data_IF_445405136160
#
_entry.id   IF_445405136160
#
_cell.length_a   1.000
_cell.length_b   1.000
_cell.length_c   1.000
_cell.angle_alpha   90.00
_cell.angle_beta   90.00
_cell.angle_gamma   90.00
#
_symmetry.space_group_name_H-M   'P 1'
#
loop_
_entity.id
_entity.type
_entity.pdbx_description
1 polymer ?
#
# COMPACT_ATOMS: atom_id res chain seq x y z
N UNK A 1 -0.94 -21.80 10.67
CA UNK A 1 -1.55 -20.74 10.22
C UNK A 1 -1.33 -19.91 8.86
N UNK A 2 -2.24 -20.06 8.26
CA UNK A 2 -1.93 -19.40 7.33
C UNK A 2 -1.67 -17.68 7.06
N UNK A 3 -1.26 -17.30 6.57
CA UNK A 3 -0.82 -15.48 6.10
C UNK A 3 -2.44 -14.81 6.22
N UNK A 4 -2.59 -14.16 7.22
CA UNK A 4 -3.87 -13.54 7.24
C UNK A 4 -3.90 -11.88 6.92
N UNK A 5 -4.09 -11.04 6.85
CA UNK A 5 -3.79 -9.87 6.76
C UNK A 5 -4.62 -8.91 7.75
N UNK A 6 -5.57 -9.67 8.77
CA UNK A 6 -6.09 -9.13 10.22
C UNK A 6 -5.97 -10.16 10.82
N UNK A 7 -5.25 -10.07 11.94
CA UNK A 7 -5.33 -10.76 13.36
C UNK A 7 -6.10 -10.59 14.48
N UNK A 8 -6.80 -11.61 14.87
CA UNK A 8 -7.92 -10.74 15.96
C UNK A 8 -7.77 -11.67 17.08
N UNK A 9 -6.70 -11.04 18.07
CA UNK A 9 -6.49 -11.54 19.60
C UNK A 9 -7.30 -11.41 20.57
N UNK A 10 -8.33 -12.01 20.96
CA UNK A 10 -9.22 -12.16 22.29
C UNK A 10 -8.76 -13.38 23.27
N UNK A 11 -9.43 -12.14 24.53
CA UNK A 11 -8.71 -12.86 25.57
C UNK A 11 -8.65 -12.05 27.14
N UNK A 12 -9.13 -11.89 27.78
CA UNK A 12 -9.05 -11.46 29.40
C UNK A 12 -7.85 -10.95 29.77
N UNK A 13 -6.90 -11.30 29.62
CA UNK A 13 -5.59 -10.84 30.36
C UNK A 13 -4.82 -10.19 28.95
N UNK A 14 -4.97 -10.15 27.98
CA UNK A 14 -4.14 -9.93 26.58
C UNK A 14 -3.62 -8.71 27.01
N UNK A 15 -3.68 -7.18 27.35
CA UNK A 15 -3.46 -5.71 28.02
C UNK A 15 -2.27 -6.17 29.61
N UNK A 16 -1.99 -7.62 29.69
CA UNK A 16 -1.45 -7.71 30.92
C UNK A 16 -0.14 -7.72 30.67
N UNK A 17 0.69 -8.04 29.33
CA UNK A 17 2.04 -8.55 29.60
C UNK A 17 2.25 -7.74 28.18
N UNK A 18 3.14 -6.12 28.31
CA UNK A 18 3.90 -5.15 27.36
C UNK A 18 3.86 -5.74 26.02
N UNK A 19 4.95 -6.93 26.16
CA UNK A 19 5.26 -6.97 24.71
C UNK A 19 4.65 -7.78 24.03
N UNK A 20 3.19 -8.30 24.45
CA UNK A 20 1.85 -8.70 23.11
C UNK A 20 1.39 -6.99 23.02
N UNK A 21 1.46 -6.33 24.27
CA UNK A 21 0.48 -4.68 23.31
C UNK A 21 1.16 -3.93 22.52
N UNK A 22 2.77 -4.24 22.49
CA UNK A 22 3.79 -3.58 21.78
C UNK A 22 3.37 -4.13 20.56
N UNK A 23 3.00 -5.18 19.98
CA UNK A 23 2.95 -6.37 18.64
C UNK A 23 0.90 -5.99 18.12
N UNK A 24 0.45 -5.03 19.18
CA UNK A 24 -0.72 -4.93 18.66
C UNK A 24 -1.20 -2.98 17.90
N UNK A 25 -2.16 -3.58 16.60
CA UNK A 25 -2.22 -2.26 15.84
C UNK A 25 -3.03 -1.77 16.89
N UNK A 26 -4.14 -2.08 17.26
CA UNK A 26 -5.37 -1.50 18.05
C UNK A 26 -5.42 -2.67 19.40
N UNK A 27 -5.98 -1.83 20.23
CA UNK A 27 -6.60 -2.11 21.34
C UNK A 27 -7.53 -1.65 21.80
N UNK A 28 -8.58 -2.67 21.84
CA UNK A 28 -10.07 -2.70 21.85
C UNK A 28 -10.52 -3.31 23.74
N UNK A 29 -10.76 -2.46 24.33
CA UNK A 29 -12.00 -2.94 25.63
C UNK A 29 -13.00 -2.93 25.50
N UNK A 30 -13.45 -4.11 25.90
CA UNK A 30 -14.82 -4.25 26.13
C UNK A 30 -15.31 -3.84 27.26
N UNK A 31 -16.38 -2.86 27.42
CA UNK A 31 -16.49 -2.50 29.17
C UNK A 31 -18.11 -2.89 29.22
N UNK A 32 -18.68 -3.72 29.81
CA UNK A 32 -19.52 -3.97 30.20
C UNK A 32 -20.32 -4.75 32.10
N UNK A 33 -21.60 -4.06 31.81
CA UNK A 33 -21.43 -3.90 33.69
C UNK A 33 -21.60 -5.16 34.12
N UNK A 34 -21.11 -5.36 35.79
CA UNK A 34 -21.12 -6.25 36.45
C UNK A 34 -22.14 -7.50 36.58
N UNK A 35 -23.83 -6.87 36.41
CA UNK A 35 -24.60 -7.56 36.30
C UNK A 35 -24.69 -8.49 34.96
N UNK A 36 -25.06 -7.80 33.81
CA UNK A 36 -25.06 -8.23 32.83
C UNK A 36 -24.18 -9.25 32.27
N UNK A 37 -22.87 -9.04 32.89
CA UNK A 37 -21.59 -9.99 33.01
C UNK A 37 -22.05 -11.31 33.47
N UNK A 38 -22.24 -10.79 35.05
CA UNK A 38 -22.73 -12.16 35.78
C UNK A 38 -23.96 -12.94 35.31
N UNK A 39 -25.16 -12.16 34.67
CA UNK A 39 -26.36 -13.05 34.14
C UNK A 39 -25.37 -14.02 32.40
N UNK A 40 -24.88 -13.48 31.65
CA UNK A 40 -24.79 -13.90 30.83
C UNK A 40 -23.67 -15.37 31.24
N UNK A 41 -22.96 -15.29 32.35
CA UNK A 41 -21.94 -16.91 32.62
C UNK A 41 -23.15 -17.58 33.24
N UNK A 42 -24.01 -16.55 34.12
CA UNK A 42 -25.31 -17.65 34.78
C UNK A 42 -25.88 -18.75 33.46
N UNK A 43 -26.55 -17.59 32.51
CA UNK A 43 -27.16 -18.42 31.91
C UNK A 43 -26.34 -19.72 30.85
N UNK A 44 -24.96 -19.40 30.40
CA UNK A 44 -24.15 -19.94 29.87
C UNK A 44 -23.55 -21.13 30.66
N UNK A 45 -23.36 -21.20 32.01
CA UNK A 45 -22.84 -21.90 32.87
C UNK A 45 -23.96 -22.92 33.30
N UNK A 46 -25.24 -23.04 33.64
CA UNK A 46 -26.31 -23.00 33.82
C UNK A 46 -27.18 -24.31 32.69
N UNK A 47 -27.29 -23.69 31.33
CA UNK A 47 -28.32 -23.91 29.99
C UNK A 47 -26.66 -24.76 29.47
N UNK A 48 -26.08 -24.33 29.41
CA UNK A 48 -24.78 -25.18 28.47
C UNK A 48 -24.41 -26.05 29.07
N UNK A 49 -23.74 -26.00 30.14
CA UNK A 49 -22.99 -26.68 31.13
C UNK A 49 -23.06 -27.44 32.18
N UNK A 50 -24.89 -27.57 32.26
CA UNK A 50 -25.73 -27.97 33.38
C UNK A 50 -25.22 -27.78 34.90
N UNK A 51 -24.57 -26.69 35.21
CA UNK A 51 -23.99 -25.76 36.71
C UNK A 51 -24.98 -25.81 37.68
N UNK A 52 -25.32 -25.93 38.59
CA UNK A 52 -25.82 -25.31 39.36
C UNK A 52 -25.92 -24.09 39.78
N UNK A 53 -27.05 -23.60 39.83
CA UNK A 53 -26.50 -21.39 40.05
C UNK A 53 -25.96 -21.20 41.58
N UNK A 54 -25.97 -22.25 42.23
CA UNK A 54 -25.92 -21.88 43.70
C UNK A 54 -23.83 -21.81 43.43
N UNK A 55 -23.41 -22.95 42.84
CA UNK A 55 -22.03 -23.36 42.76
C UNK A 55 -21.55 -21.65 41.67
N UNK A 56 -22.58 -21.72 40.89
CA UNK A 56 -21.38 -20.60 39.89
C UNK A 56 -21.48 -19.51 40.60
N UNK A 57 -22.41 -18.68 41.44
CA UNK A 57 -22.67 -17.51 42.29
C UNK A 57 -21.36 -17.83 43.13
N UNK A 58 -20.92 -18.78 44.00
CA UNK A 58 -20.40 -18.78 45.02
C UNK A 58 -19.07 -18.77 44.05
N UNK A 59 -18.43 -19.34 43.18
CA UNK A 59 -17.35 -19.70 42.03
C UNK A 59 -17.00 -17.54 41.62
N UNK A 60 -18.33 -16.55 41.28
CA UNK A 60 -18.49 -15.64 41.40
C UNK A 60 -17.86 -14.87 42.38
N UNK A 61 -18.35 -15.02 43.29
CA UNK A 61 -18.24 -13.97 44.27
C UNK A 61 -16.47 -14.60 45.25
N UNK A 62 -16.17 -15.74 45.40
CA UNK A 62 -14.96 -16.06 45.90
C UNK A 62 -13.83 -15.85 44.73
N UNK A 63 -13.74 -15.86 43.32
CA UNK A 63 -12.78 -15.85 42.25
C UNK A 63 -12.62 -14.99 41.13
N UNK A 64 -13.74 -14.44 40.68
CA UNK A 64 -13.61 -14.01 39.06
C UNK A 64 -14.17 -12.54 39.44
N UNK A 65 -15.13 -11.95 40.30
CA UNK A 65 -15.22 -10.45 40.79
C UNK A 65 -13.37 -10.01 41.60
N UNK A 66 -12.93 -10.76 42.00
CA UNK A 66 -11.84 -9.92 42.64
C UNK A 66 -10.46 -9.96 41.34
N UNK A 67 -10.29 -11.65 40.93
CA UNK A 67 -9.77 -11.29 39.46
C UNK A 67 -10.15 -10.24 38.95
N UNK A 68 -10.85 -10.25 38.17
CA UNK A 68 -11.51 -8.98 37.36
C UNK A 68 -11.13 -7.40 38.16
N UNK A 69 -11.35 -7.50 39.10
CA UNK A 69 -10.91 -6.34 39.84
C UNK A 69 -9.52 -5.84 39.81
N UNK A 70 -8.46 -7.01 40.32
CA UNK A 70 -7.22 -7.14 40.54
C UNK A 70 -6.73 -6.98 38.95
N UNK A 71 -6.66 -7.77 38.08
CA UNK A 71 -5.54 -7.79 37.19
C UNK A 71 -6.49 -7.92 35.50
N UNK A 72 -7.76 -7.47 35.64
CA UNK A 72 -8.01 -7.18 34.25
C UNK A 72 -8.59 -5.96 33.86
N UNK A 73 -9.32 -5.56 34.82
CA UNK A 73 -10.01 -3.69 35.36
C UNK A 73 -9.06 -2.89 34.52
N UNK A 74 -7.57 -3.34 35.36
CA UNK A 74 -6.56 -2.22 35.36
C UNK A 74 -6.01 -1.77 34.14
N UNK A 75 -6.15 -2.73 33.36
CA UNK A 75 -5.32 -2.79 32.16
C UNK A 75 -6.46 -2.05 31.38
N UNK A 76 -7.33 -1.87 31.54
CA UNK A 76 -8.48 -0.81 30.54
C UNK A 76 -7.68 0.49 30.37
N UNK A 77 -6.65 1.22 30.91
CA UNK A 77 -6.15 2.13 30.97
C UNK A 77 -4.80 2.00 29.55
N UNK A 78 -4.85 0.93 28.98
CA UNK A 78 -3.92 0.59 27.93
C UNK A 78 -4.86 0.35 26.66
N UNK A 79 -6.30 0.06 26.70
CA UNK A 79 -6.97 0.40 25.59
C UNK A 79 -6.83 1.67 24.70
N UNK A 80 -6.96 1.76 23.51
CA UNK A 80 -6.84 2.61 22.66
C UNK A 80 -8.89 2.95 22.52
N UNK A 81 -9.54 1.82 22.32
CA UNK A 81 -10.90 2.09 22.25
C UNK A 81 -11.37 1.03 23.62
N UNK A 82 -12.62 2.11 24.22
CA UNK A 82 -13.29 1.50 25.15
C UNK A 82 -15.03 1.02 24.40
N UNK A 83 -15.29 0.30 24.43
CA UNK A 83 -16.65 -0.23 23.62
C UNK A 83 -17.73 -0.38 24.89
N UNK A 84 -18.69 0.44 25.34
CA UNK A 84 -19.62 0.18 26.27
C UNK A 84 -20.66 -0.75 25.76
N UNK A 85 -21.35 -1.98 26.40
CA UNK A 85 -22.58 -2.73 25.92
C UNK A 85 -22.14 -3.85 24.90
N UNK A 86 -20.75 -3.90 24.83
CA UNK A 86 -20.08 -5.22 23.60
C UNK A 86 -20.71 -5.05 22.63
N UNK A 87 -21.57 -6.12 22.22
CA UNK A 87 -21.68 -7.17 21.28
C UNK A 87 -23.33 -6.18 20.90
N UNK A 88 -23.21 -5.93 21.62
CA UNK A 88 -24.71 -4.86 21.35
C UNK A 88 -24.71 -3.36 20.43
N UNK A 89 -23.53 -2.59 20.64
CA UNK A 89 -23.33 -1.49 20.15
C UNK A 89 -22.86 -1.59 18.75
N UNK A 90 -23.54 -2.01 17.74
CA UNK A 90 -23.62 -2.04 16.54
C UNK A 90 -22.77 -0.56 15.73
N UNK A 91 -23.28 0.91 16.08
CA UNK A 91 -22.20 1.51 15.75
C UNK A 91 -20.64 1.80 16.17
N UNK A 92 -20.41 1.44 16.98
CA UNK A 92 -18.78 0.81 17.27
C UNK A 92 -17.86 -0.09 16.77
N UNK A 93 -18.91 -1.24 16.19
CA UNK A 93 -18.69 -2.13 15.70
C UNK A 93 -18.11 -1.72 14.27
N UNK A 94 -18.96 -1.20 13.41
CA UNK A 94 -18.86 -0.31 12.17
C UNK A 94 -18.20 0.56 12.08
N UNK A 95 -17.97 1.43 12.99
CA UNK A 95 -17.00 2.03 13.23
C UNK A 95 -15.22 1.25 13.26
N UNK A 96 -15.35 0.23 14.06
CA UNK A 96 -13.96 -0.48 13.93
C UNK A 96 -13.96 -1.47 12.66
N UNK A 97 -15.14 -1.96 12.67
CA UNK A 97 -14.84 -2.54 10.83
C UNK A 97 -14.47 -1.55 9.47
N UNK A 98 -14.46 0.19 9.78
CA UNK A 98 -14.81 1.15 8.67
C UNK A 98 -12.81 1.26 8.92
N UNK A 99 -12.93 1.55 10.12
CA UNK A 99 -10.86 1.51 10.69
C UNK A 99 -10.54 0.47 10.13
N UNK A 100 -10.45 -0.98 10.12
CA UNK A 100 -9.71 -1.52 10.18
C UNK A 100 -9.90 -1.56 8.33
N UNK A 101 -10.70 -1.33 7.61
CA UNK A 101 -10.87 -1.45 5.82
C UNK A 101 -10.08 -0.47 5.36
N UNK A 102 -9.76 0.74 6.11
CA UNK A 102 -9.18 1.75 5.72
C UNK A 102 -7.82 1.50 6.19
N UNK A 103 -7.16 1.00 7.06
CA UNK A 103 -5.95 0.53 7.48
C UNK A 103 -5.53 -0.86 6.53
N UNK A 104 -6.34 -1.33 6.27
CA UNK A 104 -6.06 -2.49 5.10
C UNK A 104 -6.12 -2.12 3.52
N UNK A 105 -6.75 -0.84 3.42
CA UNK A 105 -7.00 0.01 2.10
C UNK A 105 -6.00 0.77 1.89
N UNK A 106 -4.92 0.82 3.27
CA UNK A 106 -3.93 1.15 3.54
C UNK A 106 -2.64 0.51 3.78
N UNK A 107 -2.69 -0.65 3.05
CA UNK A 107 -0.90 -1.10 3.23
C UNK A 107 -0.46 0.10 2.47
N UNK A 108 0.45 0.38 3.35
CA UNK A 108 1.88 0.96 2.62
C UNK A 108 2.49 -0.09 2.60
N UNK A 109 2.54 -0.40 1.35
CA UNK A 109 3.26 -1.22 0.31
C UNK A 109 5.53 -0.35 0.54
N UNK A 110 4.95 0.47 0.68
CA UNK A 110 6.21 1.72 0.56
C UNK A 110 7.14 1.08 1.55
N UNK A 111 6.56 0.45 3.64
CA UNK A 111 7.06 0.16 4.57
C UNK A 111 7.35 -1.11 4.27
N UNK A 112 7.11 -1.88 3.18
CA UNK A 112 7.69 -3.01 2.86
C UNK A 112 8.57 -3.31 1.81
N UNK A 113 8.35 -2.12 1.13
CA UNK A 113 9.09 -1.86 0.02
C UNK A 113 9.34 -0.28 -0.23
N UNK A 114 10.48 -0.14 0.26
CA UNK A 114 11.26 1.63 0.09
C UNK A 114 11.53 1.85 -1.10
N UNK A 115 11.50 1.06 -1.87
CA UNK A 115 11.95 1.71 -3.32
C UNK A 115 10.66 1.76 -3.83
N UNK A 116 9.36 1.46 -3.29
CA UNK A 116 8.00 2.04 -4.25
C UNK A 116 7.58 3.44 -3.39
N UNK A 117 7.54 4.06 -4.40
CA UNK A 117 6.88 5.62 -4.52
C UNK A 117 5.12 5.65 -4.90
N UNK A 118 4.48 5.68 -4.36
CA UNK A 118 2.62 6.02 -4.42
C UNK A 118 2.71 7.33 -4.65
N UNK A 119 2.30 8.17 -6.05
CA UNK A 119 1.70 9.13 -6.13
C UNK A 119 0.44 9.44 -5.06
N UNK A 120 0.26 10.75 -4.38
CA UNK A 120 -0.31 10.91 -3.26
C UNK A 120 -2.22 10.53 -4.21
N UNK A 121 -2.78 10.28 -3.81
CA UNK A 121 -4.44 9.87 -4.25
C UNK A 121 -5.48 10.90 -3.89
N UNK A 122 -5.03 12.16 -4.85
CA UNK A 122 -6.25 13.07 -4.74
C UNK A 122 -7.74 12.85 -5.06
N UNK A 123 -9.08 13.43 -5.01
CA UNK A 123 -10.44 13.00 -5.97
C UNK A 123 -10.28 13.34 -7.28
N UNK A 124 -9.51 14.33 -7.61
CA UNK A 124 -9.20 14.31 -9.30
C UNK A 124 -8.65 13.34 -9.93
N UNK A 125 -6.87 12.39 -8.95
CA UNK A 125 -6.45 11.42 -9.38
C UNK A 125 -7.57 10.37 -9.54
N UNK A 126 -8.42 9.81 -8.21
CA UNK A 126 -9.59 9.06 -8.05
C UNK A 126 -10.88 9.31 -9.42
N UNK A 127 -11.14 10.30 -9.98
CA UNK A 127 -12.16 10.44 -10.53
C UNK A 127 -11.49 10.46 -12.08
N UNK A 128 -10.08 10.15 -11.96
CA UNK A 128 -9.52 10.18 -13.37
C UNK A 128 -9.77 8.57 -13.60
N UNK A 129 -9.18 7.74 -12.47
CA UNK A 129 -9.22 6.66 -12.13
C UNK A 129 -10.83 5.55 -12.42
N UNK A 130 -11.65 6.60 -12.17
CA UNK A 130 -12.95 6.15 -11.82
C UNK A 130 -13.37 5.91 -13.73
N UNK A 131 -13.32 6.99 -14.29
CA UNK A 131 -13.39 7.59 -16.03
C UNK A 131 -12.68 5.95 -16.77
N UNK A 132 -11.38 5.82 -16.42
CA UNK A 132 -10.27 4.25 -17.33
C UNK A 132 -10.85 3.22 -17.03
N UNK A 133 -11.32 3.19 -15.46
CA UNK A 133 -11.72 1.96 -15.29
C UNK A 133 -13.33 1.50 -15.54
N UNK A 134 -13.71 2.46 -15.63
CA UNK A 134 -15.40 2.40 -16.31
C UNK A 134 -15.24 1.41 -17.87
N UNK A 135 -15.80 0.39 -17.78
CA UNK A 135 -16.64 -0.72 -18.92
C UNK A 135 -17.12 0.07 -20.01
N UNK A 136 -18.25 1.43 -19.09
CA UNK A 136 -18.63 2.27 -20.48
C UNK A 136 -17.83 3.31 -20.97
N UNK A 137 -17.30 3.45 -20.70
CA UNK A 137 -15.90 4.84 -21.13
C UNK A 137 -15.82 4.53 -22.49
N UNK A 138 -15.85 5.50 -23.31
CA UNK A 138 -15.44 5.79 -24.86
C UNK A 138 -14.10 5.27 -25.00
N UNK A 139 -13.23 5.20 -26.18
CA UNK A 139 -12.20 4.65 -26.37
C UNK A 139 -11.24 6.30 -26.14
N UNK A 140 -12.21 7.15 -26.76
CA UNK A 140 -11.54 8.69 -26.46
C UNK A 140 -11.37 9.23 -25.39
N UNK A 141 -11.94 9.10 -24.63
CA UNK A 141 -12.29 9.22 -23.31
C UNK A 141 -11.39 8.74 -22.51
N UNK A 142 -11.22 6.95 -22.75
CA UNK A 142 -9.96 6.26 -22.23
C UNK A 142 -8.97 6.82 -22.42
N UNK A 143 -8.26 7.13 -23.70
CA UNK A 143 -6.81 7.81 -24.00
C UNK A 143 -6.64 9.03 -23.51
N UNK A 144 -7.52 10.14 -22.82
CA UNK A 144 -7.65 11.57 -22.97
C UNK A 144 -7.04 11.49 -21.74
N UNK A 145 -7.78 10.89 -20.41
CA UNK A 145 -7.51 10.41 -19.22
C UNK A 145 -6.60 9.27 -18.73
N UNK A 146 -6.41 8.01 -19.55
CA UNK A 146 -4.94 7.58 -19.85
C UNK A 146 -3.63 8.49 -19.50
N UNK A 147 -3.80 9.40 -20.85
CA UNK A 147 -2.75 10.18 -20.96
C UNK A 147 -2.18 11.18 -19.72
N UNK A 148 -3.49 11.44 -19.14
CA UNK A 148 -3.47 12.79 -18.38
C UNK A 148 -2.47 12.02 -16.89
N UNK A 149 -3.18 10.88 -16.83
CA UNK A 149 -2.61 10.00 -15.57
C UNK A 149 -1.31 9.50 -15.98
N UNK A 150 -0.74 9.41 -16.92
CA UNK A 150 0.57 8.95 -17.03
C UNK A 150 1.23 10.06 -16.95
N UNK A 151 0.92 11.62 -17.47
CA UNK A 151 1.63 12.55 -17.61
C UNK A 151 2.10 13.37 -15.40
N UNK A 152 0.98 12.37 -15.34
CA UNK A 152 1.57 12.81 -13.70
C UNK A 152 2.27 11.84 -12.86
N UNK A 153 2.60 10.25 -13.52
CA UNK A 153 3.39 9.61 -13.06
C UNK A 153 4.77 10.18 -13.44
N UNK A 154 4.77 10.07 -15.10
CA UNK A 154 5.99 10.28 -15.84
C UNK A 154 6.29 11.74 -14.75
N UNK A 155 6.10 12.55 -14.71
CA UNK A 155 6.15 14.24 -13.60
C UNK A 155 6.90 13.75 -11.85
N UNK A 156 5.84 12.45 -11.84
CA UNK A 156 6.52 11.95 -9.91
C UNK A 156 8.32 11.32 -10.87
N UNK A 157 8.31 10.54 -11.67
CA UNK A 157 9.11 9.18 -11.64
C UNK A 157 10.37 10.56 -12.24
N UNK A 158 10.37 11.45 -12.72
CA UNK A 158 11.06 12.91 -13.05
C UNK A 158 12.08 13.24 -11.53
N UNK A 159 10.97 13.41 -10.30
CA UNK A 159 11.51 13.64 -9.31
C UNK A 159 12.24 13.08 -8.61
N UNK A 160 12.50 12.17 -8.73
CA UNK A 160 13.02 11.11 -8.14
C UNK A 160 15.01 10.69 -8.65
N UNK A 161 15.01 11.44 -10.03
CA UNK A 161 16.37 11.79 -10.35
C UNK A 161 17.42 12.38 -9.72
N UNK A 162 18.82 12.62 -9.35
CA UNK A 162 19.11 13.06 -8.88
C UNK A 162 19.47 14.78 -9.76
N UNK A 163 19.46 15.27 -8.79
CA UNK A 163 19.54 16.63 -8.35
C UNK A 163 20.80 17.21 -8.16
N UNK A 164 21.27 18.50 -8.95
CA UNK A 164 22.61 19.53 -8.54
C UNK A 164 22.22 20.81 -8.33
N UNK A 165 22.43 21.10 -7.12
CA UNK A 165 22.52 22.59 -7.07
C UNK A 165 22.61 23.62 -7.73
N UNK A 166 22.01 24.65 -8.22
CA UNK A 166 22.52 25.68 -8.60
C UNK A 166 22.08 26.61 -9.05
N UNK A 167 22.91 27.85 -8.66
CA UNK A 167 22.32 29.62 -8.65
C UNK A 167 22.41 30.14 -10.02
N UNK A 168 21.12 30.96 -9.88
CA UNK A 168 21.45 31.64 -11.11
C UNK A 168 20.49 32.99 -10.31
N UNK A 169 20.93 33.86 -11.22
CA UNK A 169 20.34 35.49 -11.29
C UNK A 169 19.10 35.43 -12.00
N UNK A 170 18.55 36.08 -11.08
CA UNK A 170 16.95 36.17 -11.96
C UNK A 170 16.75 37.81 -12.58
N UNK A 171 16.25 37.91 -13.48
CA UNK A 171 15.81 39.25 -14.40
C UNK A 171 15.79 40.29 -13.30
N UNK A 172 15.09 40.18 -11.95
CA UNK A 172 15.44 41.66 -10.98
C UNK A 172 16.99 41.54 -10.51
N UNK A 173 17.75 40.95 -10.85
CA UNK A 173 19.24 40.99 -10.22
C UNK A 173 19.31 39.91 -8.55
N UNK A 174 18.73 39.38 -8.04
CA UNK A 174 18.31 38.46 -7.07
C UNK A 174 18.82 37.08 -7.48
N UNK A 175 19.56 36.36 -6.32
CA UNK A 175 19.81 34.67 -6.72
C UNK A 175 18.77 34.19 -6.48
N UNK A 176 19.06 32.65 -7.34
CA UNK A 176 17.65 31.91 -7.02
C UNK A 176 18.83 30.88 -6.81
N UNK A 177 18.37 30.01 -5.52
CA UNK A 177 18.92 28.70 -5.37
C UNK A 177 17.90 27.68 -5.88
N UNK A 178 18.50 26.47 -7.11
CA UNK A 178 17.33 26.24 -7.28
C UNK A 178 18.08 24.88 -7.86
N UNK A 179 17.75 23.76 -8.94
CA UNK A 179 18.37 22.44 -9.18
C UNK A 179 18.14 22.56 -10.50
N UNK A 180 19.70 21.79 -10.97
CA UNK A 180 19.87 21.21 -12.02
C UNK A 180 19.52 19.89 -13.04
N UNK A 181 18.77 19.71 -13.95
CA UNK A 181 18.33 18.22 -14.11
C UNK A 181 19.50 17.64 -14.08
N UNK A 182 19.42 15.65 -14.14
CA UNK A 182 20.60 14.75 -14.20
C UNK A 182 20.75 14.87 -16.06
N UNK A 183 22.29 15.20 -16.21
CA UNK A 183 22.33 14.60 -17.64
C UNK A 183 22.27 13.32 -18.31
N UNK A 184 21.47 13.15 -19.35
CA UNK A 184 21.88 11.79 -19.87
C UNK A 184 20.60 10.58 -19.04
N UNK A 185 19.56 10.99 -19.56
CA UNK A 185 18.25 10.34 -19.15
C UNK A 185 17.90 9.77 -20.44
N UNK A 186 17.34 8.42 -20.74
CA UNK A 186 16.59 7.31 -21.47
C UNK A 186 15.23 7.36 -21.38
N UNK A 187 14.27 6.78 -22.02
CA UNK A 187 13.19 6.14 -21.74
C UNK A 187 13.33 4.83 -22.38
N UNK A 188 12.87 3.55 -21.42
CA UNK A 188 12.42 2.00 -22.18
C UNK A 188 11.31 1.73 -21.95
N UNK A 189 10.46 2.03 -23.11
CA UNK A 189 9.00 1.29 -23.22
C UNK A 189 9.40 -0.26 -23.51
N UNK A 190 8.48 -1.13 -22.67
CA UNK A 190 8.26 -2.59 -22.58
C UNK A 190 6.83 -2.47 -23.85
N UNK A 191 7.06 -3.29 -24.99
CA UNK A 191 5.83 -3.29 -25.98
C UNK A 191 5.03 -4.26 -25.18
N UNK A 192 3.61 -3.95 -25.67
CA UNK A 192 2.94 -2.68 -26.68
C UNK A 192 2.65 -1.75 -25.54
N UNK A 193 2.30 -1.91 -23.95
CA UNK A 193 1.47 -1.11 -23.60
C UNK A 193 2.47 0.09 -22.59
N UNK A 194 3.68 -0.16 -22.77
CA UNK A 194 5.12 1.17 -22.51
C UNK A 194 4.91 2.06 -23.25
N UNK A 195 4.19 1.63 -24.79
CA UNK A 195 4.50 2.21 -25.84
C UNK A 195 3.79 3.91 -25.75
N UNK A 196 2.75 3.57 -24.92
CA UNK A 196 1.40 4.64 -24.63
C UNK A 196 2.06 5.60 -23.55
N UNK A 197 3.07 5.46 -22.42
CA UNK A 197 3.61 6.19 -21.71
C UNK A 197 5.18 7.02 -22.68
N UNK A 198 5.38 7.14 -23.73
CA UNK A 198 6.31 7.45 -24.49
C UNK A 198 6.16 9.42 -24.86
N UNK A 199 4.81 9.48 -25.27
CA UNK A 199 4.08 10.91 -25.61
C UNK A 199 4.35 11.55 -24.37
N UNK A 200 3.73 11.38 -23.02
CA UNK A 200 4.05 12.10 -21.98
C UNK A 200 5.29 12.08 -21.95
N UNK A 201 6.27 11.44 -21.59
CA UNK A 201 7.79 11.29 -21.32
C UNK A 201 8.41 12.43 -22.52
N UNK A 202 8.03 12.56 -23.67
CA UNK A 202 8.82 13.43 -24.59
C UNK A 202 8.21 14.77 -24.17
N UNK A 203 7.15 15.22 -23.89
CA UNK A 203 6.45 15.98 -23.57
C UNK A 203 7.00 16.61 -22.30
N UNK A 204 7.83 15.74 -21.33
CA UNK A 204 8.43 16.28 -20.08
C UNK A 204 9.55 16.48 -20.68
N UNK A 205 10.45 15.36 -21.36
CA UNK A 205 11.81 15.73 -21.38
C UNK A 205 12.10 16.16 -23.14
N UNK A 206 12.45 17.25 -23.49
CA UNK A 206 12.55 17.46 -24.76
C UNK A 206 13.99 16.69 -25.26
N UNK A 207 13.94 15.82 -26.50
CA UNK A 207 15.26 15.38 -26.77
C UNK A 207 15.40 13.76 -26.08
N UNK A 208 14.86 13.10 -25.51
CA UNK A 208 14.98 11.87 -24.98
C UNK A 208 15.21 10.99 -25.57
N UNK A 209 16.03 10.15 -25.31
CA UNK A 209 16.27 9.05 -25.96
C UNK A 209 15.18 7.63 -25.91
N UNK A 210 14.68 7.38 -26.53
CA UNK A 210 13.36 6.56 -26.41
C UNK A 210 14.02 4.73 -27.14
N UNK A 211 14.70 3.83 -25.98
CA UNK A 211 14.76 2.50 -26.36
C UNK A 211 13.41 1.40 -26.43
N UNK A 212 14.00 0.37 -26.97
CA UNK A 212 12.21 -0.52 -26.83
C UNK A 212 12.61 -1.59 -26.36
N UNK A 213 12.05 -2.27 -25.97
CA UNK A 213 12.06 -4.09 -25.36
C UNK A 213 10.92 -4.50 -25.48
N UNK A 214 10.42 -5.66 -26.42
CA UNK A 214 9.41 -6.67 -26.46
C UNK A 214 10.14 -8.06 -25.94
N UNK A 215 8.75 -8.20 -25.16
CA UNK A 215 8.61 -9.48 -24.22
C UNK A 215 7.44 -10.31 -25.26
N UNK A 216 8.00 -11.76 -25.43
CA UNK A 216 7.05 -12.20 -26.35
C UNK A 216 7.11 -13.79 -25.41
N UNK A 217 6.17 -14.21 -25.05
CA UNK A 217 6.09 -15.79 -24.46
C UNK A 217 5.91 -16.49 -25.72
N UNK A 218 6.63 -17.30 -26.29
CA UNK A 218 6.18 -18.60 -27.24
C UNK A 218 5.97 -20.19 -26.76
N UNK A 219 4.58 -20.21 -26.92
CA UNK A 219 4.35 -21.55 -26.48
C UNK A 219 3.88 -21.83 -25.09
N UNK A 220 3.56 -22.92 -25.08
CA UNK A 220 3.90 -23.89 -23.85
C UNK A 220 5.42 -24.31 -23.23
N UNK A 221 6.81 -24.65 -23.98
CA UNK A 221 7.83 -24.86 -24.14
C UNK A 221 8.90 -23.91 -23.27
N UNK A 222 8.29 -22.27 -23.02
CA UNK A 222 8.84 -21.67 -22.30
C UNK A 222 9.95 -20.70 -23.01
N UNK A 223 9.94 -20.86 -24.26
CA UNK A 223 10.62 -20.62 -24.80
C UNK A 223 10.09 -18.49 -24.68
N UNK A 224 11.48 -18.11 -25.19
CA UNK A 224 11.06 -15.91 -24.59
C UNK A 224 11.90 -15.63 -26.00
N UNK A 225 11.36 -15.18 -26.71
CA UNK A 225 11.70 -13.71 -27.56
C UNK A 225 11.98 -12.66 -27.44
N UNK A 226 12.91 -11.71 -26.80
CA UNK A 226 13.37 -11.00 -26.46
C UNK A 226 13.89 -10.05 -27.33
N UNK A 227 13.34 -9.04 -28.75
CA UNK A 227 13.65 -7.94 -29.25
C UNK A 227 14.43 -7.08 -28.46
N UNK A 228 15.12 -5.91 -28.83
CA UNK A 228 15.14 -4.88 -28.43
C UNK A 228 16.08 -3.95 -29.07
N UNK A 229 16.12 -2.52 -29.18
CA UNK A 229 16.54 -1.78 -29.68
C UNK A 229 16.87 -0.31 -28.44
N UNK A 230 18.26 -0.43 -27.97
CA UNK A 230 18.43 0.00 -27.23
C UNK A 230 19.43 1.87 -27.11
N UNK A 231 19.58 2.65 -26.93
CA UNK A 231 20.81 3.34 -27.54
C UNK A 231 22.10 3.08 -26.75
N UNK A 232 22.37 3.14 -27.87
CA UNK A 232 24.07 2.57 -27.54
C UNK A 232 25.14 3.09 -26.25
N UNK A 233 24.80 4.26 -25.70
CA UNK A 233 25.49 4.66 -24.42
C UNK A 233 24.38 4.47 -23.48
N UNK A 234 23.57 3.36 -23.10
CA UNK A 234 22.48 3.27 -22.12
C UNK A 234 23.08 2.56 -20.40
N UNK A 235 24.35 2.26 -20.81
CA UNK A 235 25.22 1.83 -19.33
C UNK A 235 25.62 2.82 -18.34
N UNK A 236 25.77 4.15 -19.20
CA UNK A 236 25.94 5.32 -18.60
C UNK A 236 24.53 6.47 -18.25
N UNK A 237 23.45 5.48 -18.35
CA UNK A 237 22.13 6.95 -18.18
C UNK A 237 21.42 6.00 -17.67
N UNK A 238 20.34 7.30 -16.64
CA UNK A 238 19.31 6.90 -16.06
C UNK A 238 18.59 6.38 -16.95
N UNK A 239 17.67 5.15 -16.78
CA UNK A 239 16.58 4.73 -17.92
C UNK A 239 15.39 5.22 -16.99
N UNK A 240 14.76 5.51 -17.61
CA UNK A 240 13.39 5.12 -16.68
C UNK A 240 12.22 4.17 -17.81
N UNK A 241 11.70 2.96 -17.14
CA UNK A 241 11.20 2.54 -18.05
C UNK A 241 9.81 2.03 -17.68
N UNK A 242 9.23 2.22 -18.90
CA UNK A 242 7.80 2.46 -18.68
C UNK A 242 6.86 1.10 -19.09
N UNK A 243 5.90 0.79 -18.21
CA UNK A 243 4.96 -0.10 -18.28
C UNK A 243 3.98 0.29 -17.91
N UNK A 244 2.48 0.71 -18.40
CA UNK A 244 1.78 1.38 -17.54
C UNK A 244 0.85 0.27 -16.77
N UNK A 245 0.96 -1.01 -16.97
CA UNK A 245 0.46 -2.16 -16.15
C UNK A 245 1.16 -3.43 -15.59
N UNK A 246 1.24 -3.23 -14.60
CA UNK A 246 1.70 -4.00 -13.84
C UNK A 246 1.01 -5.41 -13.63
N UNK A 247 1.01 -6.80 -14.31
CA UNK A 247 0.07 -7.73 -13.42
C UNK A 247 0.83 -8.71 -12.45
N UNK A 248 1.85 -9.75 -13.37
CA UNK A 248 2.16 -10.86 -12.35
C UNK A 248 3.80 -10.36 -12.28
N UNK A 249 4.24 -9.26 -12.77
CA UNK A 249 5.46 -8.88 -12.96
C UNK A 249 6.93 -9.09 -13.29
N UNK A 250 6.69 -10.30 -14.60
CA UNK A 250 7.53 -11.19 -15.12
C UNK A 250 8.08 -10.29 -16.39
N UNK A 251 6.81 -9.68 -17.08
CA UNK A 251 7.67 -8.82 -17.91
C UNK A 251 8.39 -7.85 -17.50
N UNK A 252 8.27 -6.86 -16.14
CA UNK A 252 9.19 -5.90 -15.69
C UNK A 252 10.73 -6.59 -15.11
N UNK A 253 10.42 -7.86 -14.57
CA UNK A 253 11.47 -8.69 -14.31
C UNK A 253 12.57 -8.79 -15.26
N UNK A 254 12.22 -9.13 -16.31
CA UNK A 254 12.79 -9.51 -17.69
C UNK A 254 13.56 -8.58 -18.45
N UNK A 255 12.21 -7.31 -18.21
CA UNK A 255 13.41 -5.90 -19.17
C UNK A 255 14.04 -5.61 -17.81
N UNK A 256 13.86 -5.40 -16.54
CA UNK A 256 15.13 -5.17 -15.74
C UNK A 256 16.78 -5.78 -16.19
N UNK A 257 16.41 -7.67 -15.97
CA UNK A 257 17.39 -8.32 -16.59
C UNK A 257 17.78 -8.04 -16.86
N UNK A 258 17.55 -7.61 -18.24
CA UNK A 258 17.96 -7.05 -19.69
C UNK A 258 18.93 -6.27 -19.50
N UNK A 259 18.59 -5.23 -18.59
CA UNK A 259 19.12 -3.49 -18.57
C UNK A 259 20.41 -4.08 -17.85
N UNK A 260 20.39 -4.98 -16.89
CA UNK A 260 21.24 -5.33 -16.06
C UNK A 260 22.40 -5.98 -16.81
N UNK A 261 21.91 -6.74 -17.85
CA UNK A 261 23.05 -7.60 -18.80
C UNK A 261 24.32 -6.62 -19.63
N UNK A 262 23.00 -5.38 -20.32
CA UNK A 262 23.73 -4.09 -20.66
C UNK A 262 24.51 -3.39 -19.81
N UNK A 263 24.58 -3.50 -18.74
CA UNK A 263 25.35 -3.09 -17.62
C UNK A 263 24.43 -1.60 -17.14
N UNK A 264 23.62 -1.99 -17.29
CA UNK A 264 22.92 -0.42 -16.83
C UNK A 264 22.78 -1.27 -14.91
N UNK A 265 23.35 0.12 -14.07
CA UNK A 265 23.38 0.09 -13.09
C UNK A 265 21.76 -0.38 -12.50
N UNK A 266 21.60 -1.11 -11.19
CA UNK A 266 19.78 -0.95 -11.18
C UNK A 266 19.68 0.20 -10.14
N UNK A 267 20.48 0.76 -9.31
CA UNK A 267 20.33 2.62 -8.74
C UNK A 267 19.70 3.27 -9.39
N UNK A 268 19.85 3.48 -10.91
CA UNK A 268 19.69 3.93 -12.23
C UNK A 268 18.66 3.83 -12.94
N UNK A 269 17.93 2.66 -12.45
CA UNK A 269 16.53 2.40 -12.86
C UNK A 269 15.45 2.59 -12.51
N UNK A 270 14.40 3.29 -13.02
CA UNK A 270 13.34 3.69 -12.21
C UNK A 270 12.10 3.15 -12.94
N UNK A 271 11.12 2.91 -12.49
CA UNK A 271 10.30 1.71 -13.17
C UNK A 271 8.85 2.76 -12.90
N UNK A 272 8.85 3.04 -13.71
CA UNK A 272 6.99 3.96 -13.81
C UNK A 272 5.80 2.61 -14.36
N UNK A 273 4.71 3.16 -13.20
CA UNK A 273 3.81 2.22 -13.83
C UNK A 273 2.65 2.65 -13.39
N UNK A 274 1.36 3.01 -13.83
CA UNK A 274 -0.01 3.49 -13.65
C UNK A 274 -0.79 2.67 -12.81
N UNK A 275 -1.54 1.30 -12.99
CA UNK A 275 -1.79 0.39 -12.58
C UNK A 275 -1.15 -1.11 -11.62
N UNK A 276 -0.82 -0.88 -10.86
CA UNK A 276 -0.47 -2.49 -10.20
C UNK A 276 -1.58 -3.06 -9.60
#
# INVERSE_FOLDING_TARGET
>A
VNPSDVIILEGILLFHDSRVRDLMNMKIFVDTDADVRLTRRIRRDTIEKGRDIIAVLDQYSKFVKTAFEDFILPTKKYADIIIPRGADNSVAIDLIVQHIRTKLGQNDLCKIHPNLYVIQTTYQIRGMHTIIRDAATTTHDFIFYADRLIRLVVEHGLGHLPFREKQVITPTGSVYTGVDFSKSLCGISVIRSGESMENALRACCKGIKIGKILIHREGDDGKQLIYHNLPKDIAKRHVLLLDPILGTGNSAVQAISLLLEKRVQEANIIFLNLIS
#
